data_IF_870651581847
#
_entry.id   IF_870651581847
#
_cell.length_a   1.000
_cell.length_b   1.000
_cell.length_c   1.000
_cell.angle_alpha   90.00
_cell.angle_beta   90.00
_cell.angle_gamma   90.00
#
_symmetry.space_group_name_H-M   'P 1'
#
loop_
_entity.id
_entity.type
_entity.pdbx_description
1 polymer ?
#
# COMPACT_ATOMS: atom_id res chain seq x y z
N UNK A 1 -48.44 -16.51 -28.10
CA UNK A 1 -47.97 -15.89 -27.21
C UNK A 1 -47.55 -14.80 -27.42
N UNK A 2 -47.75 -13.53 -26.46
CA UNK A 2 -47.81 -12.48 -26.33
C UNK A 2 -46.13 -12.43 -25.59
N UNK A 3 -45.13 -11.77 -26.28
CA UNK A 3 -43.58 -11.07 -26.42
C UNK A 3 -44.28 -10.10 -25.48
N UNK A 4 -43.45 -9.99 -24.17
CA UNK A 4 -43.28 -9.35 -23.18
C UNK A 4 -41.77 -8.41 -23.87
N UNK A 5 -42.71 -7.29 -24.37
CA UNK A 5 -41.31 -6.38 -24.85
C UNK A 5 -41.05 -5.04 -22.99
N UNK A 6 -39.60 -5.90 -23.24
CA UNK A 6 -38.71 -5.09 -22.55
C UNK A 6 -37.94 -4.07 -22.86
N UNK A 7 -38.02 -2.38 -22.77
CA UNK A 7 -37.73 -1.50 -23.72
C UNK A 7 -36.41 -1.43 -22.48
N UNK A 8 -34.43 -1.81 -23.15
CA UNK A 8 -33.62 -0.72 -23.11
C UNK A 8 -33.83 0.36 -22.25
N UNK A 9 -34.61 1.24 -22.67
CA UNK A 9 -34.44 2.82 -22.83
C UNK A 9 -34.76 2.96 -20.71
N UNK A 10 -35.73 1.96 -20.43
CA UNK A 10 -35.81 1.87 -19.21
C UNK A 10 -35.16 1.81 -18.19
N UNK A 11 -33.63 1.13 -18.46
CA UNK A 11 -32.06 0.81 -17.98
C UNK A 11 -31.96 2.23 -17.99
N UNK A 12 -31.78 2.32 -19.02
CA UNK A 12 -30.88 3.52 -19.53
C UNK A 12 -30.85 4.74 -18.59
N UNK A 13 -32.18 5.48 -18.73
CA UNK A 13 -33.11 6.39 -17.83
C UNK A 13 -32.98 6.13 -16.58
N UNK A 14 -33.18 4.73 -16.16
CA UNK A 14 -32.57 4.10 -14.29
C UNK A 14 -31.19 4.30 -13.67
N UNK A 15 -30.09 4.26 -15.10
CA UNK A 15 -29.24 4.27 -14.33
C UNK A 15 -28.25 5.95 -14.85
N UNK A 16 -29.05 6.13 -15.84
CA UNK A 16 -28.87 8.14 -15.87
C UNK A 16 -29.05 8.75 -14.53
N UNK A 17 -30.51 8.44 -14.37
CA UNK A 17 -30.99 9.24 -12.65
C UNK A 17 -30.16 8.50 -11.89
N UNK A 18 -29.82 7.39 -11.21
CA UNK A 18 -29.48 7.00 -9.94
C UNK A 18 -27.95 6.74 -10.34
N UNK A 19 -27.03 7.10 -11.20
CA UNK A 19 -25.41 6.41 -11.61
C UNK A 19 -25.40 4.99 -11.46
N UNK A 20 -25.94 4.15 -10.08
CA UNK A 20 -25.91 2.97 -9.92
C UNK A 20 -27.53 2.30 -9.55
N UNK A 21 -27.20 1.02 -9.42
CA UNK A 21 -28.23 0.55 -9.34
C UNK A 21 -28.41 -1.10 -8.75
N UNK A 22 -28.95 -1.50 -8.11
CA UNK A 22 -28.78 -3.20 -7.66
C UNK A 22 -30.03 -3.67 -8.60
N UNK A 23 -29.70 -5.07 -7.88
CA UNK A 23 -30.42 -6.04 -9.17
C UNK A 23 -31.81 -5.68 -9.14
N UNK A 24 -32.25 -6.07 -7.44
CA UNK A 24 -34.01 -5.69 -7.74
C UNK A 24 -34.88 -4.24 -7.79
N UNK A 25 -33.20 -3.19 -8.26
CA UNK A 25 -33.53 -1.68 -8.81
C UNK A 25 -34.18 -2.09 -9.88
N UNK A 26 -33.41 -2.92 -10.88
CA UNK A 26 -33.32 -2.98 -12.24
C UNK A 26 -34.22 -4.22 -12.95
N UNK A 27 -34.70 -4.77 -11.75
CA UNK A 27 -35.82 -5.55 -12.39
C UNK A 27 -37.03 -5.47 -12.12
N UNK A 28 -37.37 -3.96 -11.33
CA UNK A 28 -38.25 -3.00 -10.47
C UNK A 28 -38.60 -1.82 -11.95
N UNK A 29 -37.29 -2.06 -12.47
CA UNK A 29 -37.30 -0.70 -13.99
C UNK A 29 -37.30 -1.17 -15.24
N UNK A 30 -37.28 -2.37 -15.26
CA UNK A 30 -38.09 -3.36 -16.65
C UNK A 30 -39.36 -3.98 -16.17
N UNK A 31 -39.80 -3.92 -15.25
CA UNK A 31 -40.92 -4.89 -14.74
C UNK A 31 -40.96 -6.55 -14.45
N UNK A 32 -39.67 -6.63 -14.60
CA UNK A 32 -39.28 -8.30 -14.70
C UNK A 32 -38.94 -8.99 -12.91
N UNK A 33 -39.01 -10.38 -13.39
CA UNK A 33 -38.64 -10.64 -11.97
C UNK A 33 -36.88 -11.56 -12.21
N UNK A 34 -36.99 -12.08 -13.23
CA UNK A 34 -36.05 -12.79 -14.37
C UNK A 34 -34.55 -12.18 -13.98
N UNK A 35 -33.72 -12.40 -13.28
CA UNK A 35 -32.15 -12.04 -13.57
C UNK A 35 -31.35 -11.75 -14.84
N UNK A 36 -32.22 -12.89 -15.65
CA UNK A 36 -31.34 -13.78 -17.24
C UNK A 36 -32.08 -12.47 -18.23
N UNK A 37 -33.11 -11.68 -18.15
CA UNK A 37 -33.62 -10.70 -18.69
C UNK A 37 -33.00 -9.42 -18.52
N UNK A 38 -32.88 -9.05 -17.04
CA UNK A 38 -32.44 -7.93 -17.09
C UNK A 38 -30.42 -8.21 -17.57
N UNK A 39 -29.88 -8.83 -16.85
CA UNK A 39 -28.32 -9.32 -17.89
C UNK A 39 -28.40 -9.36 -19.36
N UNK A 40 -29.44 -9.82 -20.39
CA UNK A 40 -29.30 -9.50 -21.31
C UNK A 40 -29.56 -8.23 -21.98
N UNK A 41 -30.68 -7.27 -21.18
CA UNK A 41 -30.40 -6.20 -21.64
C UNK A 41 -29.60 -5.07 -21.08
N UNK A 42 -28.62 -5.20 -20.05
CA UNK A 42 -27.64 -4.81 -19.51
C UNK A 42 -26.60 -4.96 -20.37
N UNK A 43 -26.64 -5.73 -21.12
CA UNK A 43 -25.40 -6.43 -22.36
C UNK A 43 -25.38 -5.76 -23.51
N UNK A 44 -26.64 -4.85 -23.57
CA UNK A 44 -27.05 -4.07 -24.89
C UNK A 44 -26.81 -2.85 -24.55
N UNK A 45 -25.99 -2.13 -23.16
CA UNK A 45 -25.91 -1.05 -23.26
C UNK A 45 -24.20 -1.09 -22.00
N UNK A 46 -23.43 -1.72 -22.43
CA UNK A 46 -22.20 -1.87 -22.00
C UNK A 46 -22.36 -1.33 -20.20
N UNK A 47 -22.64 -2.44 -19.84
CA UNK A 47 -22.49 -2.02 -18.39
C UNK A 47 -21.22 -2.29 -17.32
N UNK A 48 -21.07 -1.79 -16.25
CA UNK A 48 -20.08 -2.62 -15.14
C UNK A 48 -20.68 -3.05 -14.22
N UNK A 49 -19.98 -3.50 -13.05
CA UNK A 49 -20.25 -4.27 -11.64
C UNK A 49 -19.07 -3.88 -11.09
N UNK A 50 -19.69 -3.47 -9.81
CA UNK A 50 -18.48 -3.45 -8.60
C UNK A 50 -18.10 -4.47 -8.22
N UNK A 51 -16.52 -4.43 -7.98
CA UNK A 51 -15.78 -4.91 -7.33
C UNK A 51 -15.78 -4.72 -6.15
N UNK A 52 -16.77 -3.61 -5.40
CA UNK A 52 -17.00 -3.73 -3.95
C UNK A 52 -18.31 -3.99 -3.75
N UNK A 53 -18.46 -4.54 -2.24
CA UNK A 53 -20.24 -5.21 -1.77
C UNK A 53 -20.60 -6.35 -2.42
N UNK A 54 -19.29 -7.21 -3.21
CA UNK A 54 -19.42 -8.82 -4.02
C UNK A 54 -20.40 -8.29 -4.97
N UNK A 55 -20.31 -7.12 -5.58
CA UNK A 55 -20.60 -7.19 -7.34
C UNK A 55 -22.20 -6.94 -7.44
N UNK A 56 -22.78 -6.12 -5.98
CA UNK A 56 -24.23 -6.17 -6.20
C UNK A 56 -24.45 -4.41 -7.06
N UNK A 57 -23.47 -3.80 -7.02
CA UNK A 57 -24.23 -2.58 -8.02
C UNK A 57 -23.92 -2.96 -9.71
N UNK A 58 -24.63 -2.17 -10.04
CA UNK A 58 -24.29 -1.91 -11.42
C UNK A 58 -24.63 -0.63 -11.93
N UNK A 59 -23.73 -0.44 -12.69
CA UNK A 59 -23.54 1.16 -13.62
C UNK A 59 -23.45 0.74 -14.74
N UNK A 60 -24.19 1.92 -15.90
CA UNK A 60 -23.65 1.86 -16.81
C UNK A 60 -22.33 2.69 -17.66
N UNK A 61 -21.36 1.84 -18.25
CA UNK A 61 -19.90 2.73 -18.72
C UNK A 61 -20.30 4.00 -19.45
N UNK A 62 -21.39 4.47 -19.75
CA UNK A 62 -21.10 5.94 -20.29
C UNK A 62 -21.39 7.07 -19.02
N UNK A 63 -21.77 6.59 -18.33
CA UNK A 63 -22.17 7.12 -17.02
C UNK A 63 -20.88 7.62 -15.94
N UNK A 64 -20.03 6.13 -15.92
CA UNK A 64 -19.19 5.56 -15.28
C UNK A 64 -17.97 7.12 -15.11
N UNK A 65 -17.08 7.80 -14.23
CA UNK A 65 -16.46 8.76 -14.28
C UNK A 65 -15.02 8.27 -13.88
N UNK A 66 -14.51 7.04 -14.91
CA UNK A 66 -12.87 6.63 -14.52
C UNK A 66 -11.81 7.30 -14.42
N UNK A 67 -11.17 7.42 -13.22
CA UNK A 67 -9.53 7.83 -13.30
C UNK A 67 -8.93 7.57 -14.13
N UNK A 68 -7.69 8.35 -14.14
CA UNK A 68 -6.48 7.68 -14.59
C UNK A 68 -6.25 6.52 -14.65
N UNK A 69 -6.14 5.77 -13.55
CA UNK A 69 -6.17 4.45 -13.03
C UNK A 69 -7.52 3.10 -13.52
N UNK A 70 -8.12 4.07 -14.27
CA UNK A 70 -9.09 3.43 -14.61
C UNK A 70 -10.32 3.00 -13.51
N UNK A 71 -10.50 3.65 -12.42
CA UNK A 71 -11.00 2.93 -11.31
C UNK A 71 -12.14 4.71 -10.87
N UNK A 72 -13.48 4.29 -10.50
CA UNK A 72 -14.07 4.67 -10.08
C UNK A 72 -15.25 4.35 -9.03
N UNK A 73 -15.46 5.63 -8.04
CA UNK A 73 -15.94 5.18 -6.89
C UNK A 73 -17.41 6.76 -7.00
N UNK A 74 -18.78 5.43 -6.85
CA UNK A 74 -19.65 6.45 -6.16
C UNK A 74 -20.16 5.62 -5.64
N UNK A 75 -20.86 6.96 -4.50
CA UNK A 75 -21.28 6.60 -2.90
C UNK A 75 -20.49 5.36 -2.27
N UNK A 76 -19.18 5.26 -2.08
CA UNK A 76 -18.57 4.40 -1.14
C UNK A 76 -18.71 2.73 -2.09
N UNK A 77 -19.12 2.80 -3.00
CA UNK A 77 -19.25 1.61 -4.11
C UNK A 77 -17.92 1.80 -5.23
N UNK A 78 -17.33 1.20 -5.26
CA UNK A 78 -16.18 1.12 -6.23
C UNK A 78 -15.96 0.02 -7.54
N UNK A 79 -16.38 0.45 -8.55
CA UNK A 79 -16.25 0.13 -9.98
C UNK A 79 -14.79 0.22 -10.62
N UNK A 80 -14.50 -0.92 -11.59
CA UNK A 80 -13.55 -0.90 -12.39
C UNK A 80 -13.95 -0.80 -13.95
N UNK A 81 -13.17 -0.40 -14.75
CA UNK A 81 -13.12 -0.77 -16.49
C UNK A 81 -12.95 -1.90 -16.50
N UNK A 82 -12.01 -3.10 -15.79
CA UNK A 82 -11.27 -4.11 -15.85
C UNK A 82 -12.32 -4.91 -15.81
N UNK A 83 -13.56 -4.68 -14.76
CA UNK A 83 -14.41 -5.84 -14.44
C UNK A 83 -14.56 -6.30 -12.93
N UNK A 84 -14.32 -7.70 -12.36
CA UNK A 84 -14.33 -8.16 -11.11
C UNK A 84 -13.37 -7.11 -10.23
N UNK A 85 -13.33 -7.99 -9.29
CA UNK A 85 -11.66 -7.45 -8.54
C UNK A 85 -10.54 -8.43 -8.43
N UNK A 86 -10.84 -9.41 -8.78
CA UNK A 86 -9.72 -10.28 -9.63
C UNK A 86 -9.05 -10.45 -10.91
N UNK A 87 -10.08 -9.43 -11.68
CA UNK A 87 -9.77 -8.56 -13.14
C UNK A 87 -8.87 -7.77 -12.54
N UNK A 88 -9.25 -6.91 -12.37
CA UNK A 88 -8.24 -5.21 -11.80
C UNK A 88 -7.40 -6.00 -10.87
N UNK A 89 -7.32 -6.30 -9.69
CA UNK A 89 -6.11 -7.36 -9.02
C UNK A 89 -4.73 -7.48 -10.37
N UNK A 90 -5.30 -8.40 -11.14
CA UNK A 90 -4.53 -8.99 -11.85
C UNK A 90 -3.85 -7.81 -12.87
N UNK A 91 -5.09 -6.79 -13.17
CA UNK A 91 -4.67 -5.57 -13.99
C UNK A 91 -3.05 -4.79 -13.48
N UNK A 92 -3.64 -4.98 -12.56
CA UNK A 92 -2.61 -3.82 -11.46
C UNK A 92 -1.27 -4.73 -11.46
N UNK A 93 -1.28 -5.48 -10.95
CA UNK A 93 -0.24 -6.84 -10.77
C UNK A 93 0.82 -6.58 -11.84
N UNK A 94 -0.07 -6.61 -12.79
CA UNK A 94 0.94 -7.51 -14.28
C UNK A 94 1.38 -5.76 -14.81
N UNK A 95 0.53 -4.84 -14.56
CA UNK A 95 1.28 -3.57 -15.24
C UNK A 95 2.04 -2.51 -14.07
N UNK A 96 2.44 -3.04 -12.91
CA UNK A 96 2.77 -2.72 -12.12
C UNK A 96 4.52 -2.72 -12.58
N UNK A 97 5.57 -1.28 -12.05
CA UNK A 97 7.01 -1.61 -11.97
C UNK A 97 7.37 -2.84 -11.58
N UNK A 98 6.75 -3.25 -10.31
CA UNK A 98 7.69 -3.54 -9.11
C UNK A 98 6.76 -4.69 -8.52
N UNK A 99 5.81 -5.30 -9.17
CA UNK A 99 4.87 -5.94 -8.39
C UNK A 99 4.02 -5.50 -7.59
N UNK A 100 3.34 -5.82 -6.56
CA UNK A 100 2.23 -5.54 -5.47
C UNK A 100 1.97 -6.44 -4.51
N UNK A 101 2.21 -5.96 -3.19
CA UNK A 101 1.86 -6.86 -1.67
C UNK A 101 0.12 -6.20 -2.04
N UNK A 102 -0.55 -7.02 -1.41
CA UNK A 102 -1.79 -7.35 -0.95
C UNK A 102 -1.83 -5.93 -0.26
N UNK A 103 -1.04 -5.49 0.65
CA UNK A 103 -1.77 -4.28 1.66
C UNK A 103 -0.91 -3.07 0.78
N UNK A 104 -0.16 -2.94 -0.33
CA UNK A 104 -0.71 -1.91 -1.55
C UNK A 104 -1.63 -1.82 -2.21
N UNK A 105 -1.74 -2.89 -2.63
CA UNK A 105 -3.53 -3.24 -3.80
C UNK A 105 -4.43 -3.01 -2.73
N UNK A 106 -4.12 -3.30 -1.51
CA UNK A 106 -5.91 -3.00 -0.51
C UNK A 106 -5.73 -1.11 -0.55
N UNK A 107 -4.80 -0.44 -0.53
CA UNK A 107 -4.50 1.06 -0.62
C UNK A 107 -5.02 1.50 -1.55
N UNK A 108 -4.87 1.04 -3.13
CA UNK A 108 -5.25 1.74 -4.17
C UNK A 108 -6.32 1.26 -4.16
N UNK A 109 -7.11 -0.21 -3.93
CA UNK A 109 -8.51 -0.50 -4.58
C UNK A 109 -9.96 0.15 -3.69
N UNK A 110 -8.99 -0.01 -2.49
CA UNK A 110 -9.92 0.52 -1.03
C UNK A 110 -10.62 -0.70 -0.24
N UNK A 111 -10.43 -1.81 -0.70
CA UNK A 111 -10.54 -2.93 -0.64
C UNK A 111 -9.66 -4.28 -0.43
N UNK A 112 -10.26 -5.01 0.51
CA UNK A 112 -9.56 -6.20 0.54
C UNK A 112 -9.19 -7.14 -0.19
N UNK A 113 -7.85 -6.95 -0.88
CA UNK A 113 -7.32 -7.60 -1.71
C UNK A 113 -6.92 -9.47 -1.57
N UNK A 114 -6.42 -9.45 -0.42
CA UNK A 114 -6.20 -10.91 -0.29
C UNK A 114 -6.47 -12.05 -0.95
N UNK A 115 -7.50 -12.27 -0.80
CA UNK A 115 -8.06 -13.59 -1.89
C UNK A 115 -8.53 -13.20 -3.20
N UNK A 116 -8.43 -12.13 -3.51
CA UNK A 116 -8.66 -12.35 -4.80
C UNK A 116 -7.12 -12.82 -5.65
N UNK A 117 -6.25 -12.21 -4.86
CA UNK A 117 -4.75 -12.45 -5.20
C UNK A 117 -4.26 -13.60 -4.79
N UNK A 118 -4.78 -14.69 -3.86
CA UNK A 118 -4.58 -16.20 -3.71
C UNK A 118 -4.92 -16.64 -4.75
N UNK A 119 -6.59 -16.20 -5.02
CA UNK A 119 -6.92 -17.28 -6.05
C UNK A 119 -5.97 -16.79 -7.58
N UNK A 120 -5.84 -15.68 -8.19
CA UNK A 120 -5.02 -15.51 -9.17
C UNK A 120 -3.80 -16.31 -9.14
N UNK A 121 -2.95 -16.51 -8.35
CA UNK A 121 -1.96 -17.41 -7.39
C UNK A 121 -2.47 -18.82 -8.18
N UNK A 122 -3.54 -19.52 -7.04
CA UNK A 122 -3.70 -20.63 -7.61
C UNK A 122 -4.06 -21.11 -8.95
N UNK A 123 -4.67 -19.93 -9.56
CA UNK A 123 -4.73 -19.86 -11.10
C UNK A 123 -3.41 -20.08 -12.14
N UNK A 124 -2.23 -19.62 -11.50
CA UNK A 124 -1.22 -19.30 -12.60
C UNK A 124 -1.64 -18.51 -13.05
N UNK A 125 -1.99 -16.89 -13.15
CA UNK A 125 -2.24 -15.37 -13.20
C UNK A 125 -1.56 -14.42 -12.92
N UNK A 126 -1.14 -14.64 -11.48
CA UNK A 126 0.32 -14.28 -10.78
C UNK A 126 0.91 -14.92 -10.08
N UNK A 127 2.56 -14.39 -10.37
CA UNK A 127 3.24 -15.37 -9.30
C UNK A 127 3.66 -14.54 -7.98
N UNK A 128 3.41 -15.44 -6.67
CA UNK A 128 3.90 -15.23 -5.81
C UNK A 128 5.36 -15.22 -4.96
N UNK A 129 6.00 -14.59 -4.78
CA UNK A 129 7.09 -14.93 -4.60
C UNK A 129 7.31 -13.72 -2.85
N UNK A 130 8.33 -14.37 -1.88
CA UNK A 130 8.53 -13.99 -0.52
C UNK A 130 9.33 -13.12 -0.65
N UNK A 131 9.89 -11.65 -0.41
CA UNK A 131 11.02 -10.79 -0.38
C UNK A 131 10.47 -9.75 1.18
N UNK A 132 11.65 -9.93 1.67
CA UNK A 132 11.90 -8.97 2.77
C UNK A 132 11.04 -9.48 4.39
N UNK A 133 10.54 -11.28 4.23
CA UNK A 133 9.56 -11.56 5.02
C UNK A 133 7.47 -11.02 4.25
N UNK A 134 7.64 -10.22 3.32
CA UNK A 134 6.47 -9.89 2.73
C UNK A 134 6.00 -10.77 1.34
N UNK A 135 5.09 -11.36 1.27
CA UNK A 135 4.56 -11.76 -0.32
C UNK A 135 4.13 -10.62 -1.18
N UNK A 136 5.19 -10.88 -2.06
CA UNK A 136 4.61 -9.62 -3.49
C UNK A 136 4.34 -10.65 -4.70
N UNK A 137 3.31 -10.13 -5.23
CA UNK A 137 2.58 -10.39 -6.28
C UNK A 137 3.05 -9.97 -7.83
N UNK A 138 3.68 -10.68 -8.68
CA UNK A 138 4.15 -10.36 -10.19
C UNK A 138 3.37 -11.17 -10.95
N UNK A 139 3.88 -10.10 -12.04
CA UNK A 139 3.26 -11.10 -13.36
C UNK A 139 3.81 -12.20 -13.56
N UNK A 140 3.00 -13.08 -14.43
CA UNK A 140 3.27 -14.90 -14.64
C UNK A 140 4.59 -14.84 -15.84
N UNK A 141 4.83 -13.62 -16.44
CA UNK A 141 5.60 -13.46 -17.71
C UNK A 141 6.95 -13.47 -16.99
N UNK A 142 7.89 -14.27 -17.54
CA UNK A 142 9.56 -14.44 -16.96
C UNK A 142 10.12 -13.58 -17.23
N UNK A 143 10.13 -12.27 -18.33
CA UNK A 143 10.97 -10.91 -18.47
C UNK A 143 10.25 -10.13 -17.73
N UNK A 144 8.51 -9.99 -17.79
CA UNK A 144 7.92 -8.59 -17.00
C UNK A 144 8.19 -9.07 -15.63
N UNK A 145 8.37 -10.05 -14.93
CA UNK A 145 8.40 -10.83 -13.45
C UNK A 145 9.96 -10.24 -13.30
N UNK A 146 10.79 -10.56 -13.79
CA UNK A 146 12.38 -10.08 -13.87
C UNK A 146 12.58 -8.14 -13.67
N UNK A 147 11.17 -8.09 -14.53
CA UNK A 147 12.07 -6.01 -14.27
C UNK A 147 11.36 -5.81 -13.38
N UNK A 148 9.72 -6.48 -12.79
CA UNK A 148 9.47 -5.80 -11.65
C UNK A 148 9.99 -6.16 -10.49
N UNK A 149 10.71 -7.52 -10.66
CA UNK A 149 11.58 -7.66 -9.18
C UNK A 149 13.27 -6.79 -9.13
N UNK A 150 13.48 -6.03 -10.35
CA UNK A 150 14.73 -5.29 -10.55
C UNK A 150 14.08 -4.31 -9.37
N UNK A 151 13.03 -3.63 -10.57
CA UNK A 151 12.05 -2.14 -10.18
C UNK A 151 11.94 -2.13 -8.58
N UNK A 152 11.90 -3.44 -7.94
CA UNK A 152 11.56 -3.58 -6.33
C UNK A 152 12.79 -3.64 -5.32
N UNK A 153 13.92 -3.98 -6.09
CA UNK A 153 15.25 -3.45 -5.11
C UNK A 153 15.56 -2.21 -5.65
N UNK A 154 15.17 -1.22 -6.72
CA UNK A 154 15.16 0.34 -6.55
C UNK A 154 14.26 0.55 -5.16
N UNK A 155 14.97 1.51 -4.41
CA UNK A 155 14.26 1.95 -3.66
C UNK A 155 13.14 2.99 -4.08
N UNK A 156 11.86 2.75 -3.88
CA UNK A 156 10.49 3.95 -4.49
C UNK A 156 11.26 5.22 -4.54
N UNK A 157 11.25 6.31 -5.60
CA UNK A 157 11.26 7.41 -5.10
C UNK A 157 10.24 7.93 -4.58
N UNK A 158 8.99 7.79 -4.53
CA UNK A 158 7.95 8.05 -4.02
C UNK A 158 7.04 7.48 -2.68
N UNK A 159 7.57 6.21 -2.47
CA UNK A 159 7.17 5.95 -0.88
C UNK A 159 8.55 6.84 -0.16
N UNK A 160 7.70 7.48 0.72
CA UNK A 160 8.49 8.32 2.29
C UNK A 160 9.02 6.85 2.53
N UNK A 161 10.13 7.07 2.86
CA UNK A 161 11.31 5.80 3.62
C UNK A 161 10.39 5.93 5.05
N UNK A 162 9.25 5.06 5.41
CA UNK A 162 8.38 5.14 6.46
C UNK A 162 9.92 4.75 8.02
N UNK A 163 9.82 5.62 8.45
CA UNK A 163 10.32 5.79 9.88
C UNK A 163 9.95 4.71 10.69
N UNK A 164 11.02 3.68 11.15
CA UNK A 164 10.70 2.24 12.05
C UNK A 164 9.92 2.63 13.02
N UNK A 165 9.65 3.90 13.17
CA UNK A 165 9.28 4.40 14.46
C UNK A 165 7.35 4.66 13.92
N UNK A 166 7.39 4.69 12.63
CA UNK A 166 5.58 5.06 11.77
C UNK A 166 5.19 3.78 10.95
N UNK A 167 5.45 2.75 11.87
CA UNK A 167 5.03 1.60 11.03
C UNK A 167 3.62 1.33 10.71
N UNK A 168 3.06 1.15 9.79
CA UNK A 168 2.26 0.66 9.63
C UNK A 168 1.67 -0.94 8.79
N UNK A 169 2.39 -1.34 9.77
CA UNK A 169 2.28 -2.80 9.40
C UNK A 169 1.45 -3.88 10.17
N UNK A 170 1.10 -4.78 9.61
CA UNK A 170 0.22 -6.09 10.63
C UNK A 170 0.02 -5.89 12.17
N UNK A 171 0.92 -5.34 12.56
CA UNK A 171 1.39 -5.24 14.15
C UNK A 171 2.17 -3.86 14.66
N UNK A 172 2.10 -3.02 14.66
CA UNK A 172 2.16 -2.00 14.68
C UNK A 172 2.98 -1.42 16.32
N UNK A 173 2.30 -2.22 16.91
CA UNK A 173 2.41 -1.85 18.72
C UNK A 173 3.33 -2.73 18.95
N UNK A 174 4.00 -4.01 18.65
CA UNK A 174 5.25 -5.18 19.02
C UNK A 174 6.20 -4.76 18.12
N UNK A 175 5.91 -4.44 16.66
CA UNK A 175 7.18 -3.38 16.10
C UNK A 175 7.91 -2.35 16.99
N UNK A 176 6.78 -1.48 17.45
CA UNK A 176 7.33 0.04 17.96
C UNK A 176 7.98 -0.82 19.27
N UNK A 177 7.43 -2.10 20.23
CA UNK A 177 8.11 -2.15 21.53
C UNK A 177 9.71 -2.78 21.06
N UNK A 178 9.29 -3.40 20.40
CA UNK A 178 10.86 -4.21 19.67
C UNK A 178 11.87 -2.85 19.33
N UNK A 179 11.35 -1.77 18.61
CA UNK A 179 12.49 -1.07 18.56
C UNK A 179 12.88 -0.01 19.65
N UNK A 180 12.14 0.09 21.09
CA UNK A 180 12.89 0.38 21.88
C UNK A 180 13.30 -0.23 22.72
N UNK A 181 12.54 -1.25 22.20
CA UNK A 181 13.73 -2.40 23.06
C UNK A 181 15.11 -2.75 22.52
N UNK A 182 15.54 -2.66 21.34
CA UNK A 182 16.77 -2.61 20.65
C UNK A 182 17.53 -0.96 21.20
N UNK A 183 16.79 -0.07 20.87
CA UNK A 183 17.34 1.38 20.97
C UNK A 183 17.99 1.01 22.14
N UNK A 184 17.51 0.30 23.81
CA UNK A 184 17.85 0.75 25.33
C UNK A 184 18.87 0.05 25.03
N UNK A 185 19.08 -1.24 24.31
CA UNK A 185 20.41 -1.67 24.42
C UNK A 185 21.65 -1.20 23.19
N UNK A 186 21.49 -0.22 23.29
CA UNK A 186 22.37 0.64 21.84
C UNK A 186 23.29 1.53 23.31
N UNK A 187 24.37 1.73 23.43
CA UNK A 187 25.26 2.48 23.73
C UNK A 187 25.17 4.26 23.23
N UNK A 188 25.31 5.01 23.79
CA UNK A 188 25.10 7.01 23.44
C UNK A 188 25.23 6.86 21.96
N UNK A 189 26.60 6.81 21.47
CA UNK A 189 26.87 6.84 20.06
C UNK A 189 25.99 6.25 19.09
N UNK A 190 25.85 5.28 19.60
CA UNK A 190 24.77 3.94 18.69
C UNK A 190 22.78 4.72 18.32
N UNK A 191 22.90 5.01 19.95
CA UNK A 191 21.52 5.97 20.06
C UNK A 191 21.29 7.34 18.74
N UNK A 192 22.39 7.89 19.25
CA UNK A 192 22.72 9.43 18.21
C UNK A 192 22.79 8.69 17.07
N UNK A 193 23.59 8.14 16.30
CA UNK A 193 23.59 7.74 14.71
C UNK A 193 22.84 7.10 14.61
N UNK A 194 21.33 5.93 15.24
CA UNK A 194 20.33 5.32 15.33
C UNK A 194 19.36 7.16 14.99
N UNK A 195 19.34 7.56 15.85
CA UNK A 195 18.71 9.00 15.63
C UNK A 195 18.71 9.35 14.89
N UNK A 196 19.97 10.08 14.35
CA UNK A 196 20.29 10.88 13.15
C UNK A 196 19.91 10.36 11.95
N UNK A 197 19.62 8.89 11.63
CA UNK A 197 19.48 7.89 10.75
C UNK A 197 17.63 8.23 10.25
N UNK A 198 17.07 8.33 11.43
CA UNK A 198 15.88 7.80 11.58
C UNK A 198 15.38 9.36 11.30
N UNK A 199 15.87 10.69 11.34
CA UNK A 199 15.99 12.20 11.30
C UNK A 199 16.55 12.57 10.04
N UNK A 200 17.04 11.52 9.30
CA UNK A 200 17.61 11.84 8.07
C UNK A 200 16.26 11.58 7.78
N UNK A 201 16.04 9.98 7.34
CA UNK A 201 14.31 9.60 6.75
C UNK A 201 13.28 10.31 6.95
N UNK A 202 13.44 10.88 7.92
CA UNK A 202 12.07 11.79 8.07
C UNK A 202 12.33 13.53 7.12
N UNK A 203 13.08 13.83 6.99
CA UNK A 203 13.37 14.55 6.37
C UNK A 203 13.22 16.07 7.45
N UNK A 204 12.77 17.15 6.96
CA UNK A 204 12.21 18.79 7.80
C UNK A 204 11.46 18.05 8.51
N UNK A 205 12.14 18.53 10.00
CA UNK A 205 11.48 18.03 11.66
C UNK A 205 11.69 17.06 12.29
N UNK A 206 12.10 16.30 11.11
CA UNK A 206 12.77 14.78 11.65
C UNK A 206 13.47 14.45 12.49
N UNK A 207 14.45 15.86 13.14
CA UNK A 207 15.63 15.82 14.37
C UNK A 207 14.57 16.02 15.95
N UNK A 208 13.08 17.17 15.72
CA UNK A 208 12.21 16.84 16.69
C UNK A 208 11.36 15.76 17.15
N UNK A 209 11.09 14.98 15.74
CA UNK A 209 9.96 13.88 16.30
C UNK A 209 10.92 12.87 16.38
N UNK A 210 12.25 12.91 16.47
CA UNK A 210 12.67 11.47 16.67
C UNK A 210 13.27 11.77 17.88
N UNK A 211 13.26 12.89 18.64
CA UNK A 211 13.70 13.69 19.73
C UNK A 211 12.49 13.41 20.97
N UNK A 212 11.66 13.55 20.33
CA UNK A 212 9.93 13.82 21.13
C UNK A 212 10.08 12.05 21.38
N UNK A 213 10.55 11.33 20.47
CA UNK A 213 9.94 9.63 20.33
C UNK A 213 10.87 9.06 21.16
N UNK A 214 12.41 9.16 21.31
CA UNK A 214 13.30 8.99 21.96
C UNK A 214 13.76 9.23 23.33
N UNK A 215 13.37 10.40 23.47
CA UNK A 215 13.24 11.32 24.59
C UNK A 215 14.73 12.02 24.83
N UNK A 216 15.62 12.17 23.70
CA UNK A 216 16.79 12.22 23.12
C UNK A 216 16.51 13.91 23.20
N UNK A 217 17.66 14.78 23.03
CA UNK A 217 18.40 16.03 23.12
C UNK A 217 18.20 16.50 21.45
N UNK A 218 17.35 16.99 20.93
CA UNK A 218 17.18 17.71 19.53
C UNK A 218 18.57 17.60 19.04
N UNK A 219 19.63 18.53 19.50
CA UNK A 219 20.68 19.04 18.69
C UNK A 219 21.32 17.70 18.59
N UNK A 220 21.58 16.46 19.65
CA UNK A 220 22.41 15.37 19.81
C UNK A 220 22.03 14.55 18.26
N UNK A 221 20.32 14.68 18.07
CA UNK A 221 20.02 13.63 16.91
C UNK A 221 20.67 14.59 15.61
N UNK A 222 20.36 15.65 15.70
CA UNK A 222 21.14 17.16 14.42
C UNK A 222 22.53 16.39 14.22
N UNK A 223 23.05 16.11 15.53
CA UNK A 223 24.63 15.90 15.58
C UNK A 223 24.90 14.69 14.88
N UNK A 224 23.86 13.82 15.36
CA UNK A 224 23.67 12.35 14.45
C UNK A 224 23.75 12.15 13.19
N UNK A 225 22.76 12.60 12.74
CA UNK A 225 22.62 13.07 11.42
C UNK A 225 23.46 14.10 10.26
N UNK A 226 24.25 15.07 10.71
CA UNK A 226 25.37 15.39 10.11
C UNK A 226 26.54 14.43 10.35
N UNK A 227 26.83 13.43 11.08
CA UNK A 227 28.08 13.10 11.26
C UNK A 227 28.09 11.40 10.01
N UNK A 228 26.01 11.17 9.88
CA UNK A 228 26.13 9.95 9.11
C UNK A 228 26.45 10.61 7.75
N UNK A 229 25.92 12.02 7.20
CA UNK A 229 25.92 12.88 5.71
C UNK A 229 27.38 13.05 5.42
N UNK A 230 28.42 13.32 6.37
CA UNK A 230 29.60 13.97 6.60
C UNK A 230 30.57 12.49 6.33
N UNK A 231 29.91 11.30 6.27
CA UNK A 231 30.65 9.98 6.65
C UNK A 231 31.54 9.61 7.32
N UNK A 232 31.61 10.61 8.06
CA UNK A 232 32.64 10.70 9.26
C UNK A 232 32.33 10.13 11.05
N UNK A 233 32.26 8.55 10.82
CA UNK A 233 31.61 8.04 11.79
C UNK A 233 32.99 7.50 12.07
N UNK A 234 33.11 8.08 13.04
CA UNK A 234 34.53 7.94 14.10
C UNK A 234 34.35 6.27 14.33
N UNK A 235 35.59 5.05 14.26
CA UNK A 235 34.92 3.60 15.11
C UNK A 235 34.66 3.89 16.58
N UNK A 236 35.39 4.45 17.49
CA UNK A 236 34.94 4.42 18.87
C UNK A 236 34.41 4.90 19.67
N UNK A 237 33.89 4.90 20.72
CA UNK A 237 33.15 5.47 21.48
C UNK A 237 33.65 6.71 21.88
N UNK A 238 34.85 6.91 22.08
CA UNK A 238 36.47 7.92 22.75
C UNK A 238 36.99 8.25 21.21
N UNK A 239 37.43 9.11 21.40
CA UNK A 239 38.88 9.96 20.59
C UNK A 239 40.02 8.83 21.20
N UNK A 240 41.07 8.68 20.29
CA UNK A 240 42.37 8.12 20.73
C UNK A 240 42.53 9.41 21.80
N UNK A 241 42.85 8.92 23.15
CA UNK A 241 43.35 9.90 24.01
C UNK A 241 42.39 10.77 24.99
N UNK A 242 41.14 10.42 24.81
CA UNK A 242 40.45 10.93 25.81
C UNK A 242 40.01 10.11 27.18
N UNK A 243 40.70 9.20 27.35
CA UNK A 243 40.92 8.90 28.96
C UNK A 243 41.33 9.86 30.14
N UNK A 244 41.12 9.33 30.96
CA UNK A 244 41.19 9.99 32.60
C UNK A 244 42.61 9.84 32.81
N UNK A 245 43.80 10.85 32.81
CA UNK A 245 45.09 10.66 32.80
C UNK A 245 45.17 9.99 34.14
N UNK A 246 46.04 8.71 33.93
CA UNK A 246 46.40 8.09 35.31
C UNK A 246 47.22 8.86 36.27
N UNK A 247 46.79 9.32 37.91
CA UNK A 247 47.18 10.09 38.68
C UNK A 247 48.22 9.42 38.94
N UNK A 248 49.42 9.47 39.08
CA UNK A 248 50.74 8.72 39.22
C UNK A 248 50.93 8.85 40.80
N UNK A 249 50.88 7.86 41.80
CA UNK A 249 50.78 7.48 43.42
C UNK A 249 52.06 7.72 43.66
N UNK A 250 52.58 8.75 43.88
CA UNK A 250 54.02 9.09 44.63
C UNK A 250 54.36 8.14 45.91
N UNK A 251 54.89 6.75 45.55
CA UNK A 251 55.97 6.52 46.49
C UNK A 251 56.50 7.02 47.46
N UNK A 252 55.83 7.52 48.61
CA UNK A 252 57.23 7.25 50.03
C UNK A 252 57.88 6.48 50.47
N UNK A 253 59.09 6.86 50.32
CA UNK A 253 60.39 6.19 51.06
C UNK A 253 60.16 6.16 52.33
#
# INVERSE_FOLDING_TARGET
MRTSFFPVLNLVKALQEKKIATMEELKKALGTQVDMTVFRKLREIEYCTSYSHRGKFYAMKAVAEFDARGLWTCREVHFSRFGSLVETAEHFVVNSARGLRSSELSGDLQVQTKDALLTLNSQGRVVRESITGCYVYFSPGPEKRRHQVLGRQLPDPHQPFVSLWDSSGENPEEIRAGIFLFFSTLNERQRRLFAGLEALRLGRGGDRRIAEMTGMDVHTVARGKREIQSGKVEEGVRRRGGGRRFVEKKSRE
#
